data_IF_676458482431
#
_entry.id   IF_676458482431
#
_cell.length_a   1.000
_cell.length_b   1.000
_cell.length_c   1.000
_cell.angle_alpha   90.00
_cell.angle_beta   90.00
_cell.angle_gamma   90.00
#
_symmetry.space_group_name_H-M   'P 1'
#
loop_
_entity.id
_entity.type
_entity.pdbx_description
1 polymer ?
#
# COMPACT_ATOMS: atom_id res chain seq x y z
N UNK A 1 30.64 9.11 21.46
CA UNK A 1 30.07 7.96 20.62
C UNK A 1 28.53 7.85 21.88
N UNK A 2 27.35 8.42 21.63
CA UNK A 2 26.52 8.02 22.16
C UNK A 2 25.52 7.39 21.26
N UNK A 3 25.14 5.93 22.19
CA UNK A 3 24.47 5.10 21.23
C UNK A 3 22.58 5.53 21.97
N UNK A 4 22.03 6.32 21.36
CA UNK A 4 20.45 6.22 22.49
C UNK A 4 19.54 5.64 22.02
N UNK A 5 19.58 4.21 22.76
CA UNK A 5 18.42 3.26 22.81
C UNK A 5 17.27 4.18 22.80
N UNK A 6 16.22 4.90 22.05
CA UNK A 6 15.02 4.43 22.51
C UNK A 6 14.26 3.58 22.69
N UNK A 7 13.74 3.86 24.31
CA UNK A 7 13.64 2.51 24.97
C UNK A 7 12.04 2.36 24.63
N UNK A 8 11.79 1.47 23.31
CA UNK A 8 10.69 1.33 23.01
C UNK A 8 10.00 0.65 23.66
N UNK A 9 9.11 0.28 24.60
CA UNK A 9 9.22 -0.54 25.57
C UNK A 9 7.94 -1.73 24.62
N UNK A 10 8.02 -2.99 24.49
CA UNK A 10 7.36 -4.08 23.38
C UNK A 10 6.01 -3.90 23.53
N UNK A 11 5.61 -3.08 24.06
CA UNK A 11 3.84 -2.96 24.07
C UNK A 11 3.91 -1.66 23.43
N UNK A 12 4.46 -0.82 23.12
CA UNK A 12 4.18 0.58 22.37
C UNK A 12 3.81 0.32 21.09
N UNK A 13 2.48 1.04 20.69
CA UNK A 13 2.24 0.89 19.46
C UNK A 13 2.78 2.42 18.65
N UNK A 14 3.33 2.00 17.84
CA UNK A 14 4.37 3.36 16.89
C UNK A 14 3.39 3.30 15.76
N UNK A 15 3.41 4.46 14.99
CA UNK A 15 2.68 4.94 13.78
C UNK A 15 4.59 4.69 12.79
N UNK A 16 4.44 3.80 11.57
CA UNK A 16 5.33 3.47 10.70
C UNK A 16 4.77 3.86 9.49
N UNK A 17 6.01 4.03 8.72
CA UNK A 17 5.54 3.66 7.11
C UNK A 17 6.43 2.67 6.38
N UNK A 18 4.77 1.94 5.83
CA UNK A 18 5.60 0.72 5.20
C UNK A 18 5.27 0.41 3.88
N UNK A 19 6.15 0.25 2.83
CA UNK A 19 6.15 0.45 1.53
C UNK A 19 5.16 -0.40 1.14
N UNK A 20 4.20 -0.40 0.04
CA UNK A 20 2.96 -1.21 -0.53
C UNK A 20 4.16 -1.51 -2.03
N UNK A 21 3.81 -2.81 -2.11
CA UNK A 21 4.10 -3.96 -2.92
C UNK A 21 2.63 -4.30 -3.87
N UNK A 22 2.72 -4.27 -5.01
CA UNK A 22 1.91 -4.53 -5.76
C UNK A 22 2.20 -5.76 -6.98
N UNK A 23 1.05 -7.35 -6.66
CA UNK A 23 1.92 -7.99 -6.75
C UNK A 23 0.66 -8.51 -8.20
N UNK A 24 1.12 -9.41 -8.57
CA UNK A 24 -0.05 -9.77 -10.14
C UNK A 24 -0.08 -8.81 -11.58
N UNK A 25 1.11 -7.80 -11.51
CA UNK A 25 0.71 -6.82 -11.99
C UNK A 25 0.63 -7.30 -14.09
N UNK A 26 1.28 -7.99 -13.75
CA UNK A 26 1.65 -8.28 -15.41
C UNK A 26 0.13 -9.48 -15.67
N UNK A 27 -0.46 -10.13 -14.93
CA UNK A 27 -1.74 -10.74 -14.56
C UNK A 27 -3.48 -9.93 -14.84
N UNK A 28 -2.53 -8.38 -14.23
CA UNK A 28 -4.30 -7.47 -14.22
C UNK A 28 -4.70 -7.80 -15.27
N UNK A 29 -6.18 -7.66 -15.35
CA UNK A 29 -7.10 -7.35 -16.33
C UNK A 29 -6.74 -6.22 -16.99
N UNK A 30 -6.49 -5.03 -16.32
CA UNK A 30 -6.30 -3.39 -16.75
C UNK A 30 -5.27 -3.35 -17.86
N UNK A 31 -4.15 -4.05 -16.93
CA UNK A 31 -2.47 -3.69 -17.59
C UNK A 31 -2.59 -4.90 -18.45
N UNK A 32 -3.11 -6.04 -18.39
CA UNK A 32 -3.01 -6.63 -20.27
C UNK A 32 -3.43 -6.27 -21.26
N UNK A 33 -5.15 -5.38 -21.49
CA UNK A 33 -5.81 -4.51 -21.77
C UNK A 33 -4.29 -3.11 -22.53
N UNK A 34 -3.91 -2.96 -21.79
CA UNK A 34 -2.72 -2.22 -22.15
C UNK A 34 -2.83 -0.59 -21.23
N UNK A 35 -2.89 -1.47 -20.14
CA UNK A 35 -3.38 -0.04 -18.51
C UNK A 35 -2.49 -0.02 -18.58
N UNK A 36 -1.51 1.20 -17.79
CA UNK A 36 -0.19 1.81 -17.18
C UNK A 36 -0.82 2.21 -15.34
N UNK A 37 -0.23 0.91 -14.53
CA UNK A 37 -0.34 1.39 -13.22
C UNK A 37 0.30 2.53 -12.79
N UNK A 38 -1.04 3.58 -11.98
CA UNK A 38 -0.38 4.94 -11.76
C UNK A 38 -0.29 4.40 -10.16
N UNK A 39 1.21 4.72 -9.43
CA UNK A 39 1.12 4.50 -8.22
C UNK A 39 1.10 5.95 -7.49
N UNK A 40 0.17 6.30 -6.60
CA UNK A 40 -0.09 7.22 -6.15
C UNK A 40 0.17 7.62 -4.95
N UNK A 41 0.24 6.77 -3.87
CA UNK A 41 1.18 6.14 -2.73
C UNK A 41 2.33 4.77 -2.46
N UNK A 42 3.11 5.45 -2.23
CA UNK A 42 4.35 4.02 -2.52
C UNK A 42 4.36 3.60 -0.94
N UNK A 43 4.15 4.06 -0.38
CA UNK A 43 3.87 3.89 1.54
C UNK A 43 2.67 4.27 2.21
N UNK A 44 2.18 3.40 3.09
CA UNK A 44 1.11 3.86 3.64
C UNK A 44 1.55 3.55 5.25
N UNK A 45 0.91 4.37 5.94
CA UNK A 45 1.15 4.66 7.47
C UNK A 45 -0.03 4.02 8.09
N UNK A 46 1.57 2.90 8.80
CA UNK A 46 0.63 2.15 10.29
C UNK A 46 0.53 1.85 11.32
N UNK A 47 0.03 1.26 12.48
CA UNK A 47 0.08 1.58 13.45
C UNK A 47 0.37 0.14 14.24
N UNK A 48 1.36 -0.25 14.42
CA UNK A 48 1.48 -1.63 14.82
C UNK A 48 2.50 -2.08 16.00
N UNK A 49 2.90 -2.75 16.59
CA UNK A 49 4.03 -2.80 18.07
C UNK A 49 4.74 -3.01 17.13
N UNK A 50 6.11 -2.61 17.89
CA UNK A 50 7.80 -2.44 17.68
C UNK A 50 8.27 -3.62 17.08
N UNK A 51 7.47 -5.19 17.53
CA UNK A 51 7.52 -6.33 17.34
C UNK A 51 7.14 -7.05 15.79
N UNK A 52 6.10 -6.15 15.37
CA UNK A 52 5.28 -6.65 14.35
C UNK A 52 5.21 -5.38 13.31
N UNK A 53 6.20 -5.13 12.96
CA UNK A 53 6.61 -3.93 12.10
C UNK A 53 6.54 -5.03 10.76
N UNK A 54 5.73 -4.81 9.46
CA UNK A 54 5.66 -5.34 8.24
C UNK A 54 6.72 -4.89 7.59
N UNK A 55 7.65 -5.70 6.86
CA UNK A 55 8.73 -5.29 5.61
C UNK A 55 8.02 -4.62 4.79
N UNK A 56 6.76 -4.75 4.13
CA UNK A 56 5.68 -4.37 3.22
C UNK A 56 4.74 -4.97 3.10
N UNK A 57 3.27 -4.39 2.73
CA UNK A 57 2.35 -4.14 2.36
C UNK A 57 2.03 -4.98 0.80
N UNK A 58 1.41 -5.98 1.25
CA UNK A 58 1.05 -6.60 -0.32
C UNK A 58 -0.72 -6.52 -0.78
N UNK A 59 -0.56 -5.97 -2.22
CA UNK A 59 -1.79 -5.65 -2.90
C UNK A 59 -1.91 -6.67 -4.26
N UNK A 60 -3.00 -7.31 -4.58
CA UNK A 60 -3.35 -8.20 -5.68
C UNK A 60 -4.06 -7.13 -6.88
N UNK A 61 -3.49 -6.99 -7.85
CA UNK A 61 -4.10 -6.59 -8.74
C UNK A 61 -4.59 -7.35 -9.90
N UNK A 62 -4.62 -8.32 -9.75
CA UNK A 62 -5.56 -9.79 -10.62
C UNK A 62 -7.14 -9.35 -11.50
N UNK A 63 -7.56 -8.82 -10.37
CA UNK A 63 -9.18 -8.52 -10.74
C UNK A 63 -9.28 -7.04 -11.05
N UNK A 64 -8.34 -6.25 -10.99
CA UNK A 64 -8.24 -4.85 -11.31
C UNK A 64 -8.46 -4.51 -12.69
N UNK A 65 -9.55 -3.62 -13.28
CA UNK A 65 -9.67 -3.43 -14.70
C UNK A 65 -9.30 -1.75 -15.37
N UNK A 66 -8.72 -1.59 -16.37
CA UNK A 66 -8.65 -0.43 -17.29
C UNK A 66 -9.67 0.87 -16.17
N UNK A 67 -9.24 2.29 -15.39
CA UNK A 67 -9.55 2.99 -14.67
C UNK A 67 -10.19 2.28 -13.39
N UNK A 68 -9.82 1.50 -12.78
CA UNK A 68 -10.15 1.13 -11.43
C UNK A 68 -8.73 1.23 -10.93
N UNK A 69 -9.70 1.95 -9.36
CA UNK A 69 -9.05 2.20 -8.40
C UNK A 69 -8.44 1.27 -7.58
N UNK A 70 -7.54 1.12 -6.81
CA UNK A 70 -7.08 0.21 -5.88
C UNK A 70 -6.93 1.24 -4.56
N UNK A 71 -7.36 1.08 -3.68
CA UNK A 71 -8.00 1.73 -2.04
C UNK A 71 -7.24 1.25 -1.05
N UNK A 72 -6.90 2.08 0.17
CA UNK A 72 -6.10 1.07 1.06
C UNK A 72 -7.17 0.33 1.87
N UNK A 73 -8.22 0.21 1.85
CA UNK A 73 -8.94 -1.55 2.30
C UNK A 73 -8.62 -2.54 1.40
N UNK A 74 -8.03 -2.54 0.46
CA UNK A 74 -7.32 -3.49 -0.38
C UNK A 74 -5.99 -4.24 -0.19
N UNK A 75 -5.17 -4.17 0.75
CA UNK A 75 -4.34 -3.72 1.29
C UNK A 75 -4.29 -4.87 2.47
N UNK A 76 -3.58 -6.28 2.54
CA UNK A 76 -3.37 -7.01 3.13
C UNK A 76 -2.45 -6.89 4.52
N UNK A 77 -3.61 -6.08 5.77
CA UNK A 77 -3.22 -5.51 6.63
C UNK A 77 -2.63 -7.01 7.86
N UNK A 78 -1.58 -6.78 8.13
CA UNK A 78 -1.39 -7.97 9.03
C UNK A 78 -2.28 -8.06 10.21
N UNK A 79 -2.33 -9.09 11.28
CA UNK A 79 -2.57 -8.77 12.50
C UNK A 79 -2.14 -8.28 13.72
N UNK A 80 -2.94 -7.44 14.18
CA UNK A 80 -2.11 -6.83 15.09
C UNK A 80 -2.00 -4.83 14.82
N UNK A 81 -1.78 -5.27 13.06
CA UNK A 81 -1.48 -3.90 12.76
C UNK A 81 -3.04 -2.72 12.06
N UNK A 82 -2.86 -1.66 12.35
CA UNK A 82 -4.14 -1.03 12.03
C UNK A 82 -3.61 0.31 10.83
N UNK A 83 -4.58 0.82 9.93
CA UNK A 83 -4.35 1.79 9.36
C UNK A 83 -4.37 3.46 10.44
N UNK A 84 -3.19 4.17 10.06
CA UNK A 84 -3.61 5.34 10.72
C UNK A 84 -4.46 6.32 9.25
N UNK A 85 -4.87 6.71 10.15
CA UNK A 85 -6.44 7.76 9.73
C UNK A 85 -8.09 6.67 9.87
N UNK A 86 -8.05 5.84 10.14
CA UNK A 86 -9.08 4.96 10.34
C UNK A 86 -10.14 4.27 8.69
N UNK A 87 -11.41 5.18 8.89
CA UNK A 87 -12.21 4.60 7.92
C UNK A 87 -11.89 5.42 6.56
N UNK A 88 -11.07 5.72 6.34
CA UNK A 88 -10.83 7.27 5.14
C UNK A 88 -10.06 5.74 4.13
N UNK A 89 -10.98 5.59 3.29
CA UNK A 89 -10.86 4.55 2.19
C UNK A 89 -10.15 5.84 1.07
N UNK A 90 -9.02 5.47 1.29
CA UNK A 90 -8.53 6.98 -0.04
C UNK A 90 -7.58 6.15 -0.96
N UNK A 91 -7.54 6.04 -2.69
CA UNK A 91 -7.04 5.84 -3.62
C UNK A 91 -5.32 5.64 -3.59
N UNK A 92 -4.79 4.71 -3.58
CA UNK A 92 -3.48 4.34 -3.17
C UNK A 92 -2.70 3.57 -5.02
N UNK A 93 -3.64 3.23 -5.60
CA UNK A 93 -2.59 3.55 -7.20
C UNK A 93 -4.18 3.17 -8.15
N UNK A 94 -4.14 3.45 -9.50
CA UNK A 94 -5.06 3.23 -10.15
C UNK A 94 -4.61 2.84 -11.87
N UNK A 95 -5.24 1.76 -12.22
CA UNK A 95 -4.75 1.85 -13.51
C UNK A 95 -5.55 2.67 -14.47
N UNK A 96 -4.70 3.43 -15.68
CA UNK A 96 -4.67 4.16 -16.26
C UNK A 96 -4.77 3.87 -17.74
N UNK A 97 -5.47 4.06 -18.79
CA UNK A 97 -5.83 3.91 -20.31
C UNK A 97 -3.88 4.02 -20.60
N UNK A 98 -3.20 3.28 -21.11
CA UNK A 98 -1.97 4.10 -22.25
C UNK A 98 -2.16 4.44 -23.79
N UNK A 99 -3.48 4.92 -23.64
CA UNK A 99 -3.97 5.84 -24.82
C UNK A 99 -2.80 7.25 -24.69
N UNK A 100 -1.62 7.31 -25.83
CA UNK A 100 -1.52 8.36 -25.92
C UNK A 100 -2.80 9.63 -26.74
N UNK A 101 -2.49 10.45 -25.71
CA UNK A 101 -4.30 11.21 -25.84
C UNK A 101 -3.88 12.67 -25.56
N UNK A 102 -2.94 12.95 -25.90
CA UNK A 102 -2.59 14.92 -26.35
C UNK A 102 -4.16 15.42 -26.92
N UNK A 103 -4.36 15.71 -26.34
CA UNK A 103 -6.03 16.74 -27.31
C UNK A 103 -6.07 17.94 -26.05
#
# INVERSE_FOLDING_TARGET
EHVDFLRVGADSMLHVNVPVHFINQEKSLGIKKGGLLNIVQHTVEIEVNANDIPDHLTVDLLNIDINGSVHVSMLQIPAGAKLVGGERDFTIATIVPTSGGDA
#
